data_IF_440162983400
#
_entry.id   IF_440162983400
#
_cell.length_a   1.000
_cell.length_b   1.000
_cell.length_c   1.000
_cell.angle_alpha   90.00
_cell.angle_beta   90.00
_cell.angle_gamma   90.00
#
_symmetry.space_group_name_H-M   'P 1'
#
loop_
_entity.id
_entity.type
_entity.pdbx_description
1 polymer ?
#
# COMPACT_ATOMS: atom_id res chain seq x y z
N UNK A 1 -31.11 36.41 9.65
CA UNK A 1 -30.46 37.24 8.57
C UNK A 1 -29.22 36.31 7.53
N UNK A 2 -29.85 36.21 6.36
CA UNK A 2 -28.52 35.28 5.48
C UNK A 2 -27.89 36.08 4.88
N UNK A 3 -26.83 35.92 4.51
CA UNK A 3 -25.93 36.17 3.82
C UNK A 3 -25.15 34.88 2.78
N UNK A 4 -25.64 34.87 1.57
CA UNK A 4 -25.21 33.97 0.57
C UNK A 4 -24.53 34.44 -0.08
N UNK A 5 -22.68 33.80 0.20
CA UNK A 5 -21.59 34.56 -0.50
C UNK A 5 -21.31 33.02 -1.86
N UNK A 6 -21.65 33.39 -3.17
CA UNK A 6 -22.02 32.76 -4.44
C UNK A 6 -20.19 33.28 -4.78
N UNK A 7 -19.32 32.10 -5.00
CA UNK A 7 -18.06 32.28 -5.15
C UNK A 7 -18.16 31.70 -6.49
N UNK A 8 -18.05 31.94 -7.78
CA UNK A 8 -18.05 31.35 -9.09
C UNK A 8 -16.74 31.60 -9.22
N UNK A 9 -16.28 30.32 -9.45
CA UNK A 9 -14.82 29.94 -10.12
C UNK A 9 -15.18 29.73 -11.36
N UNK A 10 -14.13 30.74 -12.83
CA UNK A 10 -14.30 30.39 -14.26
C UNK A 10 -13.18 28.84 -14.57
N UNK A 11 -13.79 27.96 -15.43
CA UNK A 11 -12.80 26.66 -15.65
C UNK A 11 -12.03 27.05 -17.08
N UNK A 12 -10.76 27.01 -16.44
CA UNK A 12 -9.81 27.12 -17.98
C UNK A 12 -9.19 26.06 -18.49
N UNK A 13 -9.95 25.97 -19.33
CA UNK A 13 -9.56 24.67 -21.01
C UNK A 13 -7.92 25.18 -21.11
N UNK A 14 -7.18 24.43 -21.27
CA UNK A 14 -5.79 24.21 -21.80
C UNK A 14 -5.48 22.73 -22.45
N UNK A 15 -5.82 22.82 -23.86
CA UNK A 15 -5.47 21.55 -24.62
C UNK A 15 -4.29 22.09 -24.68
N UNK A 16 -3.24 20.40 -24.57
CA UNK A 16 -2.21 19.59 -24.77
C UNK A 16 -2.15 19.47 -26.12
N UNK A 17 -1.78 19.74 -27.05
CA UNK A 17 -1.07 19.70 -28.57
C UNK A 17 -0.46 18.58 -28.55
N UNK A 18 -0.28 17.49 -29.33
CA UNK A 18 1.05 16.46 -29.38
C UNK A 18 1.98 16.49 -30.55
N UNK A 19 2.92 16.78 -30.83
CA UNK A 19 3.77 16.77 -31.73
C UNK A 19 3.82 15.44 -32.69
N UNK A 20 3.74 15.15 -34.07
CA UNK A 20 3.49 13.63 -34.74
C UNK A 20 4.83 14.02 -35.28
N UNK A 21 5.74 12.78 -35.16
CA UNK A 21 7.19 12.60 -35.51
C UNK A 21 7.14 11.81 -36.76
N UNK A 22 7.86 12.76 -37.88
CA UNK A 22 7.54 12.12 -39.43
C UNK A 22 8.60 11.03 -39.62
N UNK A 23 8.74 10.30 -40.55
CA UNK A 23 8.61 9.13 -40.85
C UNK A 23 10.38 9.42 -41.83
N UNK A 24 11.26 8.54 -42.17
CA UNK A 24 12.38 8.04 -42.59
C UNK A 24 12.23 8.59 -44.10
N UNK A 25 12.69 8.33 -44.68
CA UNK A 25 13.25 7.38 -46.29
C UNK A 25 14.59 7.02 -46.16
N UNK A 26 13.88 5.65 -46.79
CA UNK A 26 15.62 4.58 -47.09
C UNK A 26 16.63 5.34 -48.76
N UNK A 27 17.59 4.67 -48.31
CA UNK A 27 18.33 5.06 -49.28
C UNK A 27 19.69 3.64 -49.07
N UNK A 28 19.60 2.69 -50.01
CA UNK A 28 20.23 1.69 -50.68
C UNK A 28 21.41 2.20 -52.14
N UNK A 29 21.87 1.55 -52.45
CA UNK A 29 23.37 0.76 -51.73
C UNK A 29 24.94 1.28 -52.43
N UNK A 30 25.73 0.57 -51.92
CA UNK A 30 26.96 0.77 -52.67
C UNK A 30 28.14 -0.46 -52.17
N UNK A 31 28.11 -1.52 -52.99
CA UNK A 31 29.68 -2.29 -52.65
C UNK A 31 30.75 -2.30 -52.64
N UNK A 32 31.61 -2.40 -51.79
CA UNK A 32 33.25 -2.41 -52.39
C UNK A 32 33.76 -3.80 -51.23
N UNK A 33 34.21 -5.06 -51.71
CA UNK A 33 35.29 -5.87 -51.59
C UNK A 33 36.43 -5.52 -51.03
N UNK A 34 36.38 -5.89 -49.88
CA UNK A 34 38.01 -6.54 -50.17
C UNK A 34 37.99 -7.32 -48.34
N UNK A 35 39.27 -8.29 -48.62
CA UNK A 35 40.04 -9.15 -47.90
C UNK A 35 40.25 -9.16 -46.53
N UNK A 36 39.97 -10.05 -45.69
CA UNK A 36 41.17 -11.01 -44.94
C UNK A 36 41.48 -10.33 -43.49
N UNK A 37 40.94 -10.66 -42.39
CA UNK A 37 41.34 -10.98 -41.24
C UNK A 37 40.77 -11.82 -40.41
N UNK A 38 41.16 -12.95 -40.72
CA UNK A 38 40.64 -14.16 -39.35
C UNK A 38 41.64 -13.74 -38.08
N UNK A 39 40.44 -12.86 -37.42
CA UNK A 39 40.45 -12.68 -35.93
C UNK A 39 39.69 -13.27 -35.28
N UNK A 40 39.99 -14.64 -34.26
CA UNK A 40 39.48 -15.47 -33.61
C UNK A 40 38.02 -14.34 -32.50
N UNK A 41 37.10 -14.12 -33.03
CA UNK A 41 36.29 -13.63 -32.13
C UNK A 41 36.00 -14.74 -31.33
N UNK A 42 36.46 -14.31 -29.77
CA UNK A 42 35.99 -14.82 -28.62
C UNK A 42 34.32 -14.47 -28.98
N UNK A 43 33.12 -15.18 -28.61
CA UNK A 43 32.12 -15.50 -28.93
C UNK A 43 31.97 -14.85 -26.92
N UNK A 44 31.74 -13.43 -27.16
CA UNK A 44 31.14 -12.66 -25.84
C UNK A 44 29.69 -13.60 -26.19
N UNK A 45 29.52 -14.39 -24.49
CA UNK A 45 28.29 -14.88 -24.60
C UNK A 45 27.71 -13.70 -23.96
N UNK A 46 26.45 -13.32 -24.69
CA UNK A 46 25.31 -11.91 -24.80
C UNK A 46 25.24 -11.96 -22.86
N UNK A 47 25.25 -10.96 -22.26
CA UNK A 47 25.16 -10.67 -21.06
C UNK A 47 23.17 -10.87 -20.88
N UNK A 48 23.61 -11.89 -19.53
CA UNK A 48 22.88 -12.69 -18.85
C UNK A 48 21.29 -11.76 -18.86
N UNK A 49 20.42 -11.68 -19.39
CA UNK A 49 19.44 -10.58 -18.77
C UNK A 49 18.98 -10.62 -17.85
N UNK A 50 19.55 -10.54 -16.55
CA UNK A 50 19.08 -10.43 -14.89
C UNK A 50 17.80 -10.18 -15.20
N UNK A 51 16.76 -10.75 -14.75
CA UNK A 51 15.65 -10.43 -14.76
C UNK A 51 15.26 -9.44 -13.45
N UNK A 52 14.10 -8.23 -13.20
CA UNK A 52 14.92 -7.41 -12.26
C UNK A 52 14.17 -7.99 -11.50
N UNK A 53 15.21 -7.54 -10.27
CA UNK A 53 15.02 -8.47 -8.97
C UNK A 53 14.06 -7.04 -7.99
N UNK A 54 13.06 -7.76 -8.39
CA UNK A 54 11.73 -7.14 -7.98
C UNK A 54 11.91 -7.47 -6.24
N UNK A 55 11.95 -6.44 -5.32
CA UNK A 55 12.15 -6.20 -4.15
C UNK A 55 10.67 -6.78 -3.60
N UNK A 56 11.34 -7.58 -2.38
CA UNK A 56 10.15 -8.21 -1.88
C UNK A 56 9.43 -7.23 -1.06
N UNK A 57 7.82 -7.00 -0.97
CA UNK A 57 7.05 -5.85 -0.71
C UNK A 57 6.55 -5.75 0.42
N UNK A 58 8.33 -7.04 1.58
CA UNK A 58 7.65 -6.78 3.18
C UNK A 58 9.80 -6.65 3.52
N UNK A 59 9.86 -6.17 2.49
CA UNK A 59 11.89 -6.21 3.15
C UNK A 59 12.18 -5.01 3.37
N UNK A 60 11.21 -3.96 4.14
CA UNK A 60 11.30 -3.26 4.82
C UNK A 60 11.52 -3.51 6.25
N UNK A 61 11.40 -4.36 6.69
CA UNK A 61 11.63 -5.21 7.90
C UNK A 61 11.79 -6.29 8.31
N UNK A 62 12.22 -6.99 9.59
CA UNK A 62 13.57 -8.36 9.51
C UNK A 62 12.63 -9.36 8.80
N UNK A 63 13.34 -10.27 8.02
CA UNK A 63 12.62 -11.22 6.93
C UNK A 63 11.78 -12.40 7.71
N UNK A 64 12.31 -12.49 9.45
CA UNK A 64 10.93 -13.00 9.97
C UNK A 64 10.15 -12.09 11.02
N UNK A 65 9.99 -11.16 10.02
CA UNK A 65 9.08 -10.10 11.05
C UNK A 65 7.67 -10.62 11.00
N UNK A 66 6.94 -10.72 11.80
CA UNK A 66 5.54 -10.60 11.47
C UNK A 66 4.64 -9.63 10.35
N UNK A 67 3.88 -10.70 9.43
CA UNK A 67 3.30 -9.53 8.02
C UNK A 67 2.18 -8.64 8.39
N UNK A 68 1.91 -7.60 7.86
CA UNK A 68 0.92 -6.82 7.96
C UNK A 68 -0.31 -7.26 7.90
N UNK A 69 -0.86 -8.44 7.89
CA UNK A 69 -1.86 -9.36 7.39
C UNK A 69 -2.20 -9.48 9.44
N UNK A 70 -0.97 -10.51 9.64
CA UNK A 70 -0.92 -10.93 11.28
C UNK A 70 -0.94 -10.14 12.27
N UNK A 71 0.04 -9.01 12.18
CA UNK A 71 -0.12 -7.79 12.62
C UNK A 71 -1.75 -7.33 13.14
N UNK A 72 -2.22 -7.21 11.98
CA UNK A 72 -3.78 -6.68 12.16
C UNK A 72 -4.86 -7.51 12.81
N UNK A 73 -4.26 -8.79 12.64
CA UNK A 73 -5.53 -10.41 13.34
C UNK A 73 -5.42 -10.54 14.54
N UNK A 74 -3.83 -9.58 15.11
CA UNK A 74 -3.12 -9.99 16.67
C UNK A 74 -4.27 -8.52 16.73
N UNK A 75 -3.81 -7.37 16.18
CA UNK A 75 -4.59 -6.02 17.02
C UNK A 75 -6.11 -6.00 17.41
N UNK A 76 -7.20 -6.81 16.33
CA UNK A 76 -8.29 -6.99 16.12
C UNK A 76 -8.55 -8.42 17.56
N UNK A 77 -7.67 -9.04 17.06
CA UNK A 77 -8.07 -10.29 18.27
C UNK A 77 -7.49 -9.35 20.00
N UNK A 78 -6.89 -8.95 20.12
CA UNK A 78 -6.78 -7.55 21.31
C UNK A 78 -7.92 -6.92 21.87
N UNK A 79 -8.07 -6.15 20.67
CA UNK A 79 -9.83 -5.48 21.00
C UNK A 79 -10.84 -6.47 21.31
N UNK A 80 -11.04 -7.22 20.64
CA UNK A 80 -12.19 -8.89 20.85
C UNK A 80 -11.41 -8.94 22.94
N UNK A 81 -11.17 -9.64 22.79
CA UNK A 81 -10.32 -9.79 24.19
C UNK A 81 -9.92 -8.74 25.99
N UNK A 82 -10.25 -7.48 25.19
CA UNK A 82 -9.93 -6.46 25.70
C UNK A 82 -9.11 -6.30 26.16
N UNK A 83 -7.73 -6.62 25.24
CA UNK A 83 -6.45 -5.68 26.24
C UNK A 83 -5.47 -4.97 25.35
N UNK A 84 -5.90 -4.19 26.05
CA UNK A 84 -5.40 -2.89 26.04
C UNK A 84 -4.16 -2.26 25.36
N UNK A 85 -3.37 -3.01 25.98
CA UNK A 85 -2.01 -2.99 26.30
C UNK A 85 -0.85 -3.52 25.06
N UNK A 86 -1.75 -4.96 24.68
CA UNK A 86 -1.24 -5.39 22.97
C UNK A 86 -1.49 -4.62 22.25
N UNK A 87 -3.14 -3.86 22.19
CA UNK A 87 -3.71 -3.38 20.59
C UNK A 87 -2.98 -1.90 21.11
N UNK A 88 -2.25 -1.43 21.97
CA UNK A 88 -1.76 0.03 21.69
C UNK A 88 -0.37 -0.32 21.51
N UNK A 89 0.15 -1.65 21.86
CA UNK A 89 1.63 -1.50 21.63
C UNK A 89 1.67 -1.74 19.99
N UNK A 90 0.71 -2.24 19.44
CA UNK A 90 0.37 -2.40 17.55
C UNK A 90 0.65 -0.81 16.71
N UNK A 91 0.20 0.30 17.65
CA UNK A 91 0.36 1.37 16.75
C UNK A 91 1.56 1.90 17.04
N UNK A 92 2.41 2.97 16.05
CA UNK A 92 3.39 3.66 16.13
C UNK A 92 3.13 4.69 17.06
N UNK A 93 1.85 5.43 17.41
CA UNK A 93 1.26 6.60 18.61
C UNK A 93 0.18 5.97 18.99
N UNK A 94 0.08 5.22 20.03
CA UNK A 94 -0.91 4.83 20.65
C UNK A 94 -2.12 6.02 20.50
N UNK A 95 -3.11 5.84 20.59
CA UNK A 95 -4.30 6.51 21.12
C UNK A 95 -4.09 6.92 22.26
N UNK A 96 -4.39 8.16 22.92
CA UNK A 96 -4.46 8.87 23.77
C UNK A 96 -6.29 7.69 24.77
N UNK A 97 -7.13 7.95 24.41
CA UNK A 97 -8.16 6.97 24.02
C UNK A 97 -8.72 6.32 23.22
N UNK A 98 -9.82 5.76 23.24
CA UNK A 98 -10.26 4.97 21.89
C UNK A 98 -11.23 6.03 21.35
N UNK A 99 -11.95 6.78 22.00
CA UNK A 99 -13.01 7.92 21.07
C UNK A 99 -12.46 8.48 20.32
N UNK A 100 -10.75 8.60 20.38
CA UNK A 100 -10.01 9.49 19.67
C UNK A 100 -9.36 9.02 18.60
N UNK A 101 -9.14 7.58 18.81
CA UNK A 101 -8.52 6.27 17.49
C UNK A 101 -9.04 7.00 16.20
N UNK A 102 -8.00 6.51 15.38
CA UNK A 102 -8.62 6.34 14.11
C UNK A 102 -9.73 5.60 13.39
N UNK A 103 -9.20 4.38 14.60
CA UNK A 103 -10.93 3.38 14.05
C UNK A 103 -11.74 3.14 15.63
N UNK A 104 -11.80 4.38 15.91
CA UNK A 104 -12.42 4.52 17.15
C UNK A 104 -13.91 3.84 17.28
N UNK A 105 -14.59 3.50 15.79
CA UNK A 105 -15.96 2.83 15.87
C UNK A 105 -15.36 1.02 15.98
N UNK A 106 -14.55 1.04 15.97
CA UNK A 106 -14.30 -0.19 16.38
C UNK A 106 -13.70 -0.62 17.66
N UNK A 107 -13.25 -0.01 18.32
CA UNK A 107 -12.60 -0.10 19.83
C UNK A 107 -13.69 0.43 20.50
N UNK A 108 -14.73 1.17 20.59
CA UNK A 108 -15.90 1.26 21.12
C UNK A 108 -16.88 0.42 21.14
N UNK A 109 -16.72 -0.83 20.08
CA UNK A 109 -17.78 -2.07 19.95
C UNK A 109 -17.89 -2.34 21.32
N UNK A 110 -19.09 -2.57 21.30
CA UNK A 110 -19.49 -3.35 23.10
C UNK A 110 -20.30 -4.44 22.81
N UNK A 111 -20.07 -5.35 23.61
CA UNK A 111 -21.04 -6.38 24.03
C UNK A 111 -20.49 -7.63 22.68
N UNK A 112 -19.38 -7.27 22.15
CA UNK A 112 -18.58 -8.48 21.46
C UNK A 112 -18.44 -9.76 21.41
N UNK A 113 -19.02 -10.25 20.67
CA UNK A 113 -18.99 -11.83 21.04
C UNK A 113 -17.82 -12.16 19.83
N UNK A 114 -17.62 -12.03 18.97
CA UNK A 114 -16.51 -12.40 18.17
C UNK A 114 -16.47 -11.44 17.34
N UNK A 115 -15.12 -11.36 16.86
CA UNK A 115 -15.05 -10.46 15.61
C UNK A 115 -13.55 -11.15 14.77
N UNK A 116 -14.17 -10.64 13.34
CA UNK A 116 -12.96 -11.57 12.34
C UNK A 116 -12.88 -10.29 10.97
N UNK A 117 -11.71 -10.68 11.13
CA UNK A 117 -11.17 -9.79 10.18
C UNK A 117 -10.66 -10.49 8.50
N UNK A 118 -10.70 -9.82 7.71
CA UNK A 118 -10.62 -9.94 6.21
C UNK A 118 -9.31 -8.76 5.69
N UNK A 119 -8.25 -9.31 5.33
CA UNK A 119 -7.38 -8.33 4.64
C UNK A 119 -7.14 -8.52 3.05
N UNK A 120 -6.99 -7.72 2.19
CA UNK A 120 -6.24 -7.90 0.84
C UNK A 120 -5.03 -7.79 0.86
N UNK A 121 -4.46 -7.63 -0.48
CA UNK A 121 -2.97 -7.46 -0.75
C UNK A 121 -2.71 -5.74 -0.27
N UNK A 122 -1.41 -5.98 0.49
CA UNK A 122 -1.10 -4.47 1.21
C UNK A 122 -0.69 -3.77 -0.59
N UNK A 123 -1.53 -2.43 -0.28
CA UNK A 123 -0.43 -1.53 -1.46
C UNK A 123 0.42 -0.83 -1.26
N UNK A 124 1.76 -0.74 -1.79
CA UNK A 124 2.41 0.55 -1.37
C UNK A 124 1.85 1.65 -2.17
N UNK A 125 2.09 2.46 -0.63
CA UNK A 125 2.13 4.19 -0.60
C UNK A 125 2.96 5.05 -0.67
N UNK A 126 4.11 4.61 -0.61
CA UNK A 126 5.09 5.65 -1.12
C UNK A 126 6.05 5.17 -2.17
N UNK A 127 7.44 5.76 -2.57
CA UNK A 127 7.62 5.54 -4.19
C UNK A 127 8.94 4.98 -3.56
N UNK A 128 9.23 4.30 -2.18
CA UNK A 128 10.14 3.44 -1.70
C UNK A 128 10.59 2.22 -2.36
N UNK A 129 11.81 1.52 -2.53
CA UNK A 129 12.15 0.45 -2.70
C UNK A 129 13.37 -0.07 -1.81
N UNK A 130 12.59 -1.44 -0.74
CA UNK A 130 11.42 -1.82 -0.65
C UNK A 130 10.50 -0.54 0.23
N UNK A 131 9.83 -0.96 -0.21
CA UNK A 131 8.10 0.19 0.67
C UNK A 131 8.26 0.18 1.80
N UNK A 132 8.45 1.28 2.53
CA UNK A 132 8.15 1.51 3.89
C UNK A 132 6.24 2.24 4.40
N UNK A 133 5.93 2.27 3.47
CA UNK A 133 4.36 2.24 3.72
C UNK A 133 3.31 2.09 2.89
N UNK A 134 3.12 0.67 3.35
CA UNK A 134 1.65 0.06 2.82
C UNK A 134 0.61 0.13 3.62
N UNK A 135 -0.53 0.24 2.71
CA UNK A 135 -1.96 0.78 2.97
C UNK A 135 -2.53 -1.00 2.86
N UNK A 136 -3.08 -1.95 3.67
CA UNK A 136 -3.90 -3.05 4.13
C UNK A 136 -5.52 -3.03 3.68
N UNK A 137 -6.16 -2.67 2.71
CA UNK A 137 -7.65 -2.91 2.83
C UNK A 137 -8.28 -3.65 3.59
N UNK A 138 -9.36 -3.59 4.26
CA UNK A 138 -9.15 -4.77 5.29
C UNK A 138 -10.94 -4.45 5.30
N UNK A 139 -11.58 -5.51 5.92
CA UNK A 139 -12.96 -5.82 5.92
C UNK A 139 -13.53 -6.72 7.62
N UNK A 140 -14.03 -5.71 8.28
CA UNK A 140 -14.34 -6.37 9.67
C UNK A 140 -15.53 -7.03 10.18
N UNK A 141 -15.78 -7.96 10.90
CA UNK A 141 -17.17 -8.60 10.74
C UNK A 141 -17.00 -8.87 12.18
N UNK A 142 -17.87 -7.95 13.05
CA UNK A 142 -18.18 -8.11 14.40
C UNK A 142 -19.40 -9.01 14.97
N UNK A 143 -19.60 -10.06 15.42
CA UNK A 143 -20.99 -10.04 16.19
C UNK A 143 -20.92 -9.63 17.45
N UNK A 144 -22.11 -9.00 17.68
CA UNK A 144 -22.42 -7.95 19.37
C UNK A 144 -23.59 -8.92 19.68
N UNK A 145 -24.10 -8.46 20.80
CA UNK A 145 -25.07 -9.01 21.73
C UNK A 145 -26.54 -8.02 20.84
N UNK A 146 -26.57 -6.94 20.15
CA UNK A 146 -27.30 -6.32 19.20
C UNK A 146 -27.45 -6.56 18.31
N UNK A 147 -26.60 -7.71 17.27
CA UNK A 147 -26.45 -8.19 16.11
C UNK A 147 -25.39 -8.09 15.46
N UNK A 148 -25.30 -8.09 13.97
CA UNK A 148 -23.86 -8.58 13.24
C UNK A 148 -23.30 -7.04 12.93
N UNK A 149 -22.23 -6.21 13.05
CA UNK A 149 -21.92 -5.03 12.25
C UNK A 149 -20.97 -5.27 11.66
N UNK A 150 -20.53 -4.42 10.34
CA UNK A 150 -19.39 -4.70 9.14
C UNK A 150 -18.94 -3.52 9.15
N UNK A 151 -17.59 -3.31 8.90
CA UNK A 151 -16.30 -1.84 9.06
C UNK A 151 -16.08 -2.83 7.59
N UNK A 152 -15.93 -1.62 6.62
CA UNK A 152 -14.84 -1.34 5.63
C UNK A 152 -14.16 -0.27 5.42
N UNK A 153 -12.77 -0.49 5.00
CA UNK A 153 -11.64 0.42 5.01
C UNK A 153 -9.96 -0.12 5.13
N UNK A 154 -9.47 0.29 5.17
CA UNK A 154 -8.20 0.27 5.41
C UNK A 154 -7.40 0.65 6.59
N UNK A 155 -5.76 0.22 7.15
CA UNK A 155 -4.73 0.31 8.04
C UNK A 155 -3.75 0.65 6.99
N UNK A 156 -2.77 1.42 7.65
CA UNK A 156 -1.80 2.26 7.13
C UNK A 156 -0.66 1.51 8.25
N UNK A 157 0.39 0.83 7.32
CA UNK A 157 1.45 0.33 8.59
C UNK A 157 2.81 0.88 8.00
N UNK A 158 3.49 1.05 8.81
CA UNK A 158 4.99 1.52 8.42
C UNK A 158 6.02 0.51 9.17
N UNK A 159 7.38 0.15 8.79
CA UNK A 159 8.43 -0.38 9.94
C UNK A 159 8.20 0.46 11.48
N UNK A 160 8.82 -0.14 12.09
CA UNK A 160 9.17 0.11 14.07
C UNK A 160 10.34 0.95 13.53
N UNK A 161 10.66 1.80 14.35
CA UNK A 161 12.09 2.34 14.46
C UNK A 161 13.31 1.68 14.29
N UNK A 162 13.45 0.69 14.59
CA UNK A 162 13.96 -0.31 14.59
C UNK A 162 14.28 -1.05 13.89
N UNK A 163 13.36 -0.98 13.16
CA UNK A 163 12.84 -2.12 11.58
C UNK A 163 12.93 -3.53 11.58
N UNK A 164 12.42 -4.10 12.84
CA UNK A 164 12.48 -5.45 13.68
C UNK A 164 10.78 -5.60 12.82
N UNK A 165 9.94 -4.86 13.28
CA UNK A 165 8.37 -5.16 13.11
C UNK A 165 7.45 -3.77 12.34
N UNK A 166 6.53 -4.38 11.82
CA UNK A 166 5.52 -3.29 11.33
C UNK A 166 4.94 -2.51 12.62
N UNK A 167 4.12 -1.74 12.51
CA UNK A 167 3.24 -0.90 13.41
C UNK A 167 2.29 -0.32 12.59
N UNK A 168 1.36 -0.13 12.83
CA UNK A 168 0.17 0.63 12.79
C UNK A 168 0.67 1.77 12.70
N UNK A 169 0.54 2.95 11.56
CA UNK A 169 0.61 4.18 11.80
C UNK A 169 -0.94 5.10 11.62
N UNK A 170 -1.87 4.26 11.09
CA UNK A 170 -3.48 5.31 10.57
C UNK A 170 -4.08 4.50 10.24
N UNK A 171 -5.41 4.03 10.10
CA UNK A 171 -6.56 3.62 9.84
C UNK A 171 -7.93 4.84 9.81
N UNK A 172 -8.51 4.32 8.98
CA UNK A 172 -9.78 4.60 8.64
C UNK A 172 -10.77 3.47 8.13
N UNK A 173 -11.47 3.28 9.04
CA UNK A 173 -13.07 2.38 8.84
C UNK A 173 -14.17 3.09 8.85
N UNK A 174 -15.17 2.61 8.23
CA UNK A 174 -16.46 2.51 7.64
C UNK A 174 -17.47 1.30 8.13
N UNK A 175 -18.51 1.85 9.22
CA UNK A 175 -19.33 0.67 9.25
C UNK A 175 -19.89 0.71 7.67
N UNK A 176 -20.34 -0.53 7.18
CA UNK A 176 -21.00 -0.76 5.71
C UNK A 176 -22.27 -1.53 6.32
N UNK A 177 -23.15 -0.55 5.24
CA UNK A 177 -24.34 -1.35 5.51
C UNK A 177 -24.54 -2.29 4.11
N UNK A 178 -25.27 -3.54 4.69
CA UNK A 178 -25.58 -4.91 3.94
C UNK A 178 -26.44 -4.15 2.46
#
# INVERSE_FOLDING_TARGET
MYRQLLLVVPLLLLGCSRPATTQAPAGEPATATDAGNASARTEADPPALQAPVVAPLFAAVDADAESPAALLDRYVMALLNRDRATADAAWTFPPADDARANDAALRQLEGVRSMRLSTELPIARDGQQPPRLLEVPVQVRALTTDGTVRFGGWYRVQPSADGRAWQIQSAQLRPSLD
#
